data_IF_270528162436
#
_entry.id   IF_270528162436
#
_cell.length_a   1.000
_cell.length_b   1.000
_cell.length_c   1.000
_cell.angle_alpha   90.00
_cell.angle_beta   90.00
_cell.angle_gamma   90.00
#
_symmetry.space_group_name_H-M   'P 1'
#
loop_
_entity.id
_entity.type
_entity.pdbx_description
1 polymer ?
#
# COMPACT_ATOMS: atom_id res chain seq x y z
N UNK A 1 -15.82 -75.74 16.69
CA UNK A 1 -14.27 -75.47 16.03
C UNK A 1 -14.65 -74.05 15.90
N UNK A 2 -14.61 -72.82 16.93
CA UNK A 2 -13.32 -72.45 17.37
C UNK A 2 -12.51 -71.94 16.42
N UNK A 3 -12.82 -70.13 16.02
CA UNK A 3 -12.33 -69.00 15.41
C UNK A 3 -12.96 -67.83 15.27
N UNK A 4 -13.05 -67.28 16.00
CA UNK A 4 -14.02 -65.82 16.28
C UNK A 4 -13.47 -64.72 16.83
N UNK A 5 -12.33 -64.90 17.81
CA UNK A 5 -11.79 -63.29 18.23
C UNK A 5 -10.63 -63.35 17.59
N UNK A 6 -10.23 -62.06 16.88
CA UNK A 6 -9.42 -61.62 17.44
C UNK A 6 -9.31 -60.02 16.07
N UNK A 7 -10.46 -59.51 15.66
CA UNK A 7 -10.53 -58.48 15.38
C UNK A 7 -10.33 -56.98 15.95
N UNK A 8 -11.33 -57.18 17.17
CA UNK A 8 -11.75 -55.76 18.09
C UNK A 8 -10.54 -55.38 18.34
N UNK A 9 -9.51 -56.27 18.77
CA UNK A 9 -8.38 -55.81 19.73
C UNK A 9 -7.12 -54.97 18.64
N UNK A 10 -7.53 -55.22 17.43
CA UNK A 10 -6.33 -54.47 16.80
C UNK A 10 -6.24 -52.85 16.14
N UNK A 11 -8.04 -52.64 16.44
CA UNK A 11 -8.79 -51.47 16.00
C UNK A 11 -8.53 -50.27 17.24
N UNK A 12 -8.24 -51.22 18.37
CA UNK A 12 -8.44 -50.24 19.68
C UNK A 12 -6.70 -49.37 19.78
N UNK A 13 -6.03 -50.20 19.00
CA UNK A 13 -4.41 -49.76 19.63
C UNK A 13 -3.64 -49.16 18.38
N UNK A 14 -4.45 -48.94 17.38
CA UNK A 14 -3.94 -48.13 16.53
C UNK A 14 -4.81 -46.59 15.97
N UNK A 15 -6.06 -46.14 17.15
CA UNK A 15 -6.64 -45.39 17.72
C UNK A 15 -5.85 -44.31 18.79
N UNK A 16 -5.20 -44.70 19.22
CA UNK A 16 -4.41 -44.42 20.49
C UNK A 16 -3.19 -43.74 20.48
N UNK A 17 -2.54 -43.72 19.37
CA UNK A 17 -1.47 -43.02 18.55
C UNK A 17 -1.92 -41.97 17.89
N UNK A 18 -3.43 -41.18 16.90
CA UNK A 18 -3.58 -40.38 16.44
C UNK A 18 -3.92 -39.29 17.29
N UNK A 19 -4.17 -39.04 18.62
CA UNK A 19 -4.90 -37.99 19.59
C UNK A 19 -3.23 -37.84 20.57
N UNK A 20 -2.90 -36.39 20.53
CA UNK A 20 -2.44 -36.03 21.43
C UNK A 20 -3.09 -35.93 22.75
N UNK A 21 -2.24 -36.70 23.63
CA UNK A 21 -2.85 -36.49 25.10
C UNK A 21 -3.55 -35.37 25.77
N UNK A 22 -4.43 -35.07 25.68
CA UNK A 22 -4.85 -34.11 26.29
C UNK A 22 -3.81 -32.81 27.38
N UNK A 23 -3.22 -33.60 27.76
CA UNK A 23 -2.10 -32.98 28.44
C UNK A 23 -0.54 -32.30 27.53
N UNK A 24 -0.62 -32.95 26.59
CA UNK A 24 0.32 -32.47 25.58
C UNK A 24 -0.63 -31.39 24.97
N UNK A 25 -1.59 -31.14 24.86
CA UNK A 25 -2.74 -29.90 24.09
C UNK A 25 -2.79 -28.90 25.20
N UNK A 26 -3.05 -29.48 26.10
CA UNK A 26 -2.89 -28.29 27.38
C UNK A 26 -1.13 -27.74 27.41
N UNK A 27 -0.85 -28.22 27.40
CA UNK A 27 0.45 -27.57 27.43
C UNK A 27 1.64 -27.11 26.62
N UNK A 28 1.07 -27.13 25.52
CA UNK A 28 1.29 -26.60 24.00
C UNK A 28 0.62 -24.96 24.23
N UNK A 29 -0.98 -25.45 24.69
CA UNK A 29 -1.86 -23.98 24.55
C UNK A 29 -1.33 -23.16 25.86
N UNK A 30 -0.81 -23.54 27.11
CA UNK A 30 -0.10 -22.68 28.13
C UNK A 30 1.19 -22.32 26.93
N UNK A 31 1.99 -22.57 26.77
CA UNK A 31 3.22 -22.24 26.19
C UNK A 31 2.68 -21.29 25.45
N UNK A 32 1.86 -20.95 24.40
CA UNK A 32 1.41 -20.56 23.06
C UNK A 32 0.81 -18.85 23.86
N UNK A 33 -0.12 -18.69 24.70
CA UNK A 33 -0.66 -18.07 25.83
C UNK A 33 0.46 -17.55 26.35
N UNK A 34 1.78 -18.10 27.05
CA UNK A 34 2.72 -17.45 27.68
C UNK A 34 3.70 -16.58 26.73
N UNK A 35 3.57 -17.28 26.04
CA UNK A 35 4.74 -16.31 24.47
C UNK A 35 3.86 -15.19 24.18
N UNK A 36 2.90 -15.06 23.90
CA UNK A 36 2.02 -13.52 23.74
C UNK A 36 1.56 -12.72 24.74
N UNK A 37 1.62 -13.57 26.17
CA UNK A 37 2.05 -12.41 27.43
C UNK A 37 2.99 -12.00 27.40
N UNK A 38 3.98 -12.68 27.03
CA UNK A 38 5.63 -12.19 27.23
C UNK A 38 6.06 -11.03 25.86
N UNK A 39 5.28 -11.09 25.11
CA UNK A 39 4.85 -10.05 23.60
C UNK A 39 4.15 -8.98 24.22
N UNK A 40 3.12 -9.00 24.76
CA UNK A 40 2.44 -8.00 25.54
C UNK A 40 3.26 -7.23 26.48
N UNK A 41 3.85 -7.90 27.63
CA UNK A 41 4.67 -6.79 28.46
C UNK A 41 5.54 -6.30 27.83
N UNK A 42 6.22 -6.63 26.51
CA UNK A 42 7.53 -5.85 25.58
C UNK A 42 6.57 -5.08 24.94
N UNK A 43 5.58 -4.56 24.39
CA UNK A 43 4.52 -3.82 24.32
C UNK A 43 4.20 -2.53 24.85
N UNK A 44 3.65 -3.05 26.22
CA UNK A 44 3.55 -1.62 26.99
C UNK A 44 4.75 -1.68 27.88
N UNK A 45 6.23 -1.96 27.95
CA UNK A 45 7.14 -1.66 28.16
C UNK A 45 7.30 0.02 27.36
N UNK A 46 7.55 -0.38 25.75
CA UNK A 46 8.06 0.36 24.68
C UNK A 46 6.76 1.56 24.90
N UNK A 47 5.19 1.31 25.32
CA UNK A 47 4.00 2.09 25.38
C UNK A 47 4.40 3.37 26.39
N UNK A 48 5.42 2.93 27.05
CA UNK A 48 5.87 3.86 28.20
C UNK A 48 6.57 5.05 27.86
N UNK A 49 6.84 4.93 26.50
CA UNK A 49 7.90 5.94 25.69
C UNK A 49 7.20 6.56 24.79
N UNK A 50 5.74 6.32 24.49
CA UNK A 50 5.01 6.85 23.71
C UNK A 50 4.22 8.11 24.70
N UNK A 51 4.99 9.67 24.33
CA UNK A 51 4.60 11.17 25.16
C UNK A 51 3.18 11.52 25.22
N UNK A 52 2.16 10.58 25.27
CA UNK A 52 0.97 10.00 25.25
C UNK A 52 -0.01 9.51 25.87
N UNK A 53 -0.99 9.78 26.48
CA UNK A 53 -1.80 9.00 27.26
C UNK A 53 -2.19 7.54 26.76
N UNK A 54 -1.59 6.46 27.11
CA UNK A 54 -1.38 4.91 26.44
C UNK A 54 -1.91 3.75 27.76
N UNK A 55 -2.78 4.98 28.93
CA UNK A 55 -3.23 3.84 30.14
C UNK A 55 -4.27 3.18 29.78
N UNK A 56 -5.45 3.77 28.44
CA UNK A 56 -6.69 2.57 28.15
C UNK A 56 -5.80 1.11 27.28
N UNK A 57 -4.79 2.11 26.39
CA UNK A 57 -3.84 1.11 25.48
C UNK A 57 -3.36 -0.17 26.44
N UNK A 58 -2.60 -0.44 27.32
CA UNK A 58 -2.35 -1.02 28.34
C UNK A 58 -3.24 -1.56 28.80
N UNK A 59 -4.42 -1.11 29.24
CA UNK A 59 -5.47 -2.00 30.19
C UNK A 59 -6.27 -2.89 28.85
N UNK A 60 -6.54 -2.69 27.84
CA UNK A 60 -6.67 -3.63 26.53
C UNK A 60 -5.97 -4.65 26.38
N UNK A 61 -4.47 -4.27 26.50
CA UNK A 61 -3.69 -5.26 26.01
C UNK A 61 -3.43 -6.56 27.43
N UNK A 62 -3.60 -5.97 28.58
CA UNK A 62 -4.05 -6.76 29.70
C UNK A 62 -5.08 -7.64 29.54
N UNK A 63 -5.83 -7.25 29.20
CA UNK A 63 -7.16 -7.83 28.59
C UNK A 63 -7.00 -8.60 28.06
N UNK A 64 -6.33 -8.39 27.08
CA UNK A 64 -5.84 -9.78 25.85
C UNK A 64 -4.79 -10.88 26.53
N UNK A 65 -4.30 -10.02 27.72
CA UNK A 65 -3.75 -11.62 27.82
C UNK A 65 -4.53 -12.19 29.23
N UNK A 66 -5.32 -11.68 29.18
CA UNK A 66 -6.08 -12.62 30.22
C UNK A 66 -7.41 -13.59 29.79
N UNK A 67 -7.82 -12.68 28.12
CA UNK A 67 -8.29 -13.57 27.39
C UNK A 67 -7.73 -14.52 26.70
N UNK A 68 -6.51 -14.79 26.21
CA UNK A 68 -5.83 -15.91 25.54
C UNK A 68 -5.46 -16.88 26.46
N UNK A 69 -5.40 -17.07 27.77
CA UNK A 69 -5.28 -17.91 28.78
C UNK A 69 -6.70 -18.66 28.47
N UNK A 70 -7.56 -18.71 27.95
CA UNK A 70 -8.74 -19.17 28.00
C UNK A 70 -9.28 -19.69 26.36
N UNK A 71 -8.53 -19.31 26.36
CA UNK A 71 -8.99 -19.36 24.38
C UNK A 71 -8.31 -21.06 23.83
N UNK A 72 -8.73 -21.68 22.89
CA UNK A 72 -7.84 -22.87 22.33
C UNK A 72 -6.64 -22.15 21.31
N UNK A 73 -5.79 -23.03 20.60
CA UNK A 73 -4.40 -22.57 20.61
C UNK A 73 -4.24 -22.40 19.47
N UNK A 74 -5.44 -22.37 18.37
CA UNK A 74 -5.82 -21.69 16.89
C UNK A 74 -6.35 -20.18 17.36
N UNK A 75 -6.97 -20.17 18.26
CA UNK A 75 -7.52 -18.48 18.72
C UNK A 75 -5.85 -17.67 19.09
N UNK A 76 -5.26 -18.43 19.68
CA UNK A 76 -4.17 -17.42 20.37
C UNK A 76 -3.05 -17.63 19.47
N UNK A 77 -3.10 -18.10 18.41
CA UNK A 77 -2.32 -17.81 17.52
C UNK A 77 -2.83 -16.76 16.52
N UNK A 78 -3.82 -16.44 16.38
CA UNK A 78 -4.45 -15.20 15.94
C UNK A 78 -3.96 -14.26 16.17
N UNK A 79 -4.26 -14.24 17.89
CA UNK A 79 -4.10 -12.85 19.12
C UNK A 79 -2.66 -12.66 18.69
N UNK A 80 -1.93 -13.90 18.70
CA UNK A 80 0.00 -13.07 18.26
C UNK A 80 0.08 -12.47 17.20
N UNK A 81 -0.61 -12.96 16.30
CA UNK A 81 -0.41 -11.82 14.85
C UNK A 81 -0.48 -10.78 14.68
N UNK A 82 -1.96 -10.50 15.94
CA UNK A 82 -2.67 -9.00 15.94
C UNK A 82 -1.48 -8.33 16.72
N UNK A 83 -1.37 -9.21 17.95
CA UNK A 83 -0.06 -8.27 19.06
C UNK A 83 1.36 -7.77 18.97
N UNK A 84 1.97 -8.79 17.82
CA UNK A 84 2.71 -8.66 16.90
C UNK A 84 2.61 -7.20 15.45
N UNK A 85 1.58 -7.12 15.48
CA UNK A 85 1.25 -6.23 14.36
C UNK A 85 1.59 -5.11 15.15
N UNK A 86 0.94 -4.73 16.76
CA UNK A 86 0.31 -3.30 17.25
C UNK A 86 1.77 -3.30 17.67
N UNK A 87 2.96 -4.23 17.98
CA UNK A 87 4.70 -3.96 18.48
C UNK A 87 4.63 -3.69 17.53
N UNK A 88 4.86 -4.16 16.18
CA UNK A 88 5.64 -3.66 14.98
C UNK A 88 5.43 -2.27 14.30
N UNK A 89 3.73 -1.72 14.61
CA UNK A 89 3.17 -0.51 14.80
C UNK A 89 3.72 0.20 15.70
N UNK A 90 4.50 0.03 16.49
CA UNK A 90 4.74 1.08 17.79
C UNK A 90 5.47 2.19 17.11
N UNK A 91 6.85 1.48 16.76
CA UNK A 91 8.04 2.87 15.64
C UNK A 91 7.24 3.58 14.83
N UNK A 92 6.28 3.02 14.44
CA UNK A 92 5.46 4.88 13.12
C UNK A 92 4.62 5.07 14.45
N UNK A 93 3.89 4.46 15.53
CA UNK A 93 3.77 5.51 16.18
C UNK A 93 4.31 6.83 17.26
N UNK A 94 5.47 6.50 17.59
CA UNK A 94 6.38 6.96 18.31
C UNK A 94 6.93 8.18 17.02
N UNK A 95 6.93 8.22 15.94
CA UNK A 95 7.43 8.98 15.13
C UNK A 95 7.04 10.14 14.95
N UNK A 96 5.94 10.07 15.37
CA UNK A 96 4.63 11.83 15.69
C UNK A 96 4.42 12.02 14.24
N UNK A 97 5.19 11.40 12.91
CA UNK A 97 4.88 11.59 11.62
C UNK A 97 3.03 11.44 10.80
N UNK A 98 2.33 12.21 10.60
CA UNK A 98 0.82 11.84 10.47
C UNK A 98 0.91 10.35 9.72
N UNK A 99 1.45 9.99 8.40
CA UNK A 99 1.67 9.72 7.62
C UNK A 99 2.27 7.79 8.05
N UNK A 100 3.24 7.90 8.60
CA UNK A 100 3.25 6.53 9.58
C UNK A 100 2.70 6.59 10.55
N UNK A 101 2.20 7.62 11.41
CA UNK A 101 0.77 7.08 12.14
C UNK A 101 -0.48 6.78 11.50
N UNK A 102 -0.75 7.02 10.60
CA UNK A 102 -1.85 6.93 9.56
C UNK A 102 -1.82 5.08 9.27
N UNK A 103 -0.71 5.10 8.65
CA UNK A 103 0.01 3.62 8.19
C UNK A 103 0.31 2.65 9.38
N UNK A 104 0.74 2.97 10.56
CA UNK A 104 0.61 1.86 11.61
C UNK A 104 -1.34 1.53 12.14
N UNK A 105 -1.61 2.47 11.81
CA UNK A 105 -3.14 1.30 12.37
C UNK A 105 -3.62 0.81 11.06
N UNK A 106 -3.28 1.41 9.82
CA UNK A 106 -3.37 0.56 8.76
C UNK A 106 -3.16 -1.20 8.72
N UNK A 107 -1.77 -1.12 9.17
CA UNK A 107 -1.04 -2.34 9.34
C UNK A 107 -1.97 -3.17 10.24
N UNK A 108 -2.72 -2.42 11.31
CA UNK A 108 -3.18 -3.40 12.08
C UNK A 108 -4.61 -3.85 11.87
N UNK A 109 -5.64 -2.59 11.09
CA UNK A 109 -6.62 -3.25 10.49
C UNK A 109 -5.96 -4.07 9.19
N UNK A 110 -5.41 -3.95 8.42
CA UNK A 110 -4.80 -5.16 7.56
C UNK A 110 -4.41 -6.62 8.57
N UNK A 111 -4.06 -6.38 9.24
CA UNK A 111 -3.71 -7.54 10.06
C UNK A 111 -5.16 -8.27 10.50
N UNK A 112 -5.90 -7.44 10.98
CA UNK A 112 -7.26 -8.20 10.98
C UNK A 112 -7.78 -9.15 10.05
N UNK A 113 -8.08 -7.62 8.77
CA UNK A 113 -8.01 -8.59 7.84
C UNK A 113 -7.96 -9.69 7.46
N UNK A 114 -6.72 -9.70 7.44
CA UNK A 114 -6.05 -11.42 6.88
C UNK A 114 -6.02 -12.66 8.18
N UNK A 115 -6.46 -12.26 9.23
CA UNK A 115 -6.40 -13.15 10.35
C UNK A 115 -7.74 -13.53 10.48
N UNK A 116 -8.63 -12.40 11.12
CA UNK A 116 -10.02 -13.01 11.10
C UNK A 116 -10.99 -12.74 10.48
N UNK A 117 -10.74 -12.15 8.64
CA UNK A 117 -11.55 -12.08 7.74
C UNK A 117 -12.17 -10.61 7.62
N UNK A 118 -11.66 -9.74 8.35
CA UNK A 118 -11.96 -8.75 9.22
C UNK A 118 -12.50 -8.32 10.21
N UNK A 119 -12.72 -7.26 10.81
CA UNK A 119 -13.57 -6.59 11.94
C UNK A 119 -14.43 -7.29 12.65
N UNK A 120 -15.61 -7.94 11.37
CA UNK A 120 -16.96 -8.63 12.01
C UNK A 120 -16.23 -9.75 12.89
N UNK A 121 -15.27 -10.50 12.02
CA UNK A 121 -14.89 -11.82 12.12
C UNK A 121 -13.88 -12.01 13.82
N UNK A 122 -13.67 -10.97 13.89
CA UNK A 122 -13.21 -11.32 15.71
C UNK A 122 -14.27 -11.77 16.81
N UNK A 123 -14.03 -12.85 17.19
CA UNK A 123 -14.54 -13.24 18.31
C UNK A 123 -14.07 -13.02 19.86
N UNK A 124 -12.78 -12.66 19.94
CA UNK A 124 -12.51 -12.12 21.57
C UNK A 124 -12.84 -10.74 21.35
N UNK A 125 -13.91 -10.40 22.01
CA UNK A 125 -13.91 -8.78 22.68
C UNK A 125 -12.79 -8.10 23.62
N UNK A 126 -11.71 -8.70 24.09
CA UNK A 126 -10.13 -7.80 24.12
C UNK A 126 -9.33 -7.85 22.86
N UNK A 127 -9.84 -8.52 21.82
CA UNK A 127 -8.90 -8.00 20.64
C UNK A 127 -9.42 -6.86 20.18
N UNK A 128 -11.24 -6.82 20.10
CA UNK A 128 -11.88 -5.77 19.36
C UNK A 128 -11.57 -4.48 19.92
N UNK A 129 -11.63 -4.58 21.72
CA UNK A 129 -11.13 -3.92 22.60
C UNK A 129 -9.65 -2.83 22.42
N UNK A 130 -9.14 -3.98 21.92
CA UNK A 130 -7.30 -3.57 21.91
C UNK A 130 -7.20 -2.36 20.33
N UNK A 131 -8.09 -2.69 19.15
CA UNK A 131 -8.11 -2.27 18.09
C UNK A 131 -8.68 -1.12 18.07
N UNK A 132 -10.49 -1.18 19.14
CA UNK A 132 -10.71 0.06 19.08
C UNK A 132 -9.89 1.36 20.34
N UNK A 133 -9.16 1.24 20.87
CA UNK A 133 -8.30 1.73 21.78
C UNK A 133 -7.44 2.75 20.62
N UNK A 134 -6.78 1.71 19.80
CA UNK A 134 -5.76 2.26 18.93
C UNK A 134 -6.01 3.32 18.16
N UNK A 135 -7.25 2.45 17.23
CA UNK A 135 -7.88 3.12 16.50
C UNK A 135 -8.29 4.97 17.28
N UNK A 136 -8.94 4.80 18.48
CA UNK A 136 -9.28 5.89 19.29
C UNK A 136 -7.69 7.03 19.56
N UNK A 137 -7.11 6.01 19.68
CA UNK A 137 -5.74 7.02 20.30
C UNK A 137 -5.03 7.76 19.01
N UNK A 138 -5.10 6.97 17.77
CA UNK A 138 -4.11 7.77 16.61
C UNK A 138 -4.90 7.88 15.44
N UNK A 139 -6.16 7.48 15.31
CA UNK A 139 -7.08 7.60 14.12
C UNK A 139 -7.10 9.28 13.84
N UNK A 140 -7.43 10.27 14.98
CA UNK A 140 -8.34 11.42 14.96
C UNK A 140 -7.08 12.59 14.47
N UNK A 141 -6.56 13.14 15.11
CA UNK A 141 -5.42 14.25 14.82
C UNK A 141 -4.72 13.95 13.69
N UNK A 142 -4.26 12.88 13.41
CA UNK A 142 -3.06 12.18 12.67
C UNK A 142 -3.28 11.89 11.55
N UNK A 143 -4.42 11.15 10.90
CA UNK A 143 -5.38 10.85 9.74
C UNK A 143 -5.33 12.02 9.23
N UNK A 144 -6.30 13.11 10.16
CA UNK A 144 -6.76 14.62 9.40
C UNK A 144 -5.20 15.14 9.53
N UNK A 145 -4.10 15.66 9.85
CA UNK A 145 -3.01 15.94 9.22
C UNK A 145 -2.20 15.36 8.34
N UNK A 146 -2.41 14.04 7.86
CA UNK A 146 -2.01 13.52 6.61
C UNK A 146 -2.55 14.03 5.57
N UNK A 147 -4.11 13.99 5.80
CA UNK A 147 -4.55 14.48 4.74
C UNK A 147 -4.25 15.97 4.35
N UNK A 148 -3.92 16.98 5.25
CA UNK A 148 -3.98 18.25 5.39
C UNK A 148 -2.45 18.38 4.37
N UNK A 149 -1.67 17.26 4.62
CA UNK A 149 0.00 18.09 4.45
C UNK A 149 -0.66 17.25 2.50
N UNK A 150 -1.88 16.46 2.07
CA UNK A 150 -1.93 15.90 0.56
C UNK A 150 -2.68 17.15 0.22
N UNK A 151 -3.88 17.73 0.86
CA UNK A 151 -4.43 18.60 0.27
C UNK A 151 -3.51 20.10 -0.06
N UNK A 152 -2.96 20.26 1.30
CA UNK A 152 -1.62 21.47 0.50
C UNK A 152 -1.00 21.20 -0.57
N UNK A 153 -0.32 20.53 -0.71
CA UNK A 153 0.27 19.81 -2.14
C UNK A 153 -0.35 19.73 -3.52
N UNK A 154 -1.81 19.08 -3.19
CA UNK A 154 -2.53 18.78 -4.25
C UNK A 154 -3.00 19.82 -4.82
N UNK A 155 -3.78 20.83 -4.01
CA UNK A 155 -4.14 22.25 -4.28
C UNK A 155 -3.29 23.29 -4.31
N UNK A 156 -1.88 23.68 -3.75
CA UNK A 156 -0.88 24.63 -4.00
C UNK A 156 -0.91 25.30 -5.25
N UNK A 157 -1.04 24.44 -6.47
CA UNK A 157 -0.81 24.88 -7.78
C UNK A 157 -2.13 24.78 -8.74
N UNK A 158 -3.31 24.34 -8.32
CA UNK A 158 -4.35 24.13 -9.08
C UNK A 158 -5.23 24.88 -8.63
N UNK A 159 -6.15 26.09 -8.66
CA UNK A 159 -7.08 26.39 -8.36
C UNK A 159 -8.63 25.51 -8.84
N UNK A 160 -8.77 24.79 -8.24
CA UNK A 160 -10.06 23.99 -7.58
C UNK A 160 -10.57 24.10 -6.29
N UNK A 161 -11.00 25.00 -5.98
CA UNK A 161 -11.57 25.54 -4.62
C UNK A 161 -12.82 24.94 -4.14
N UNK A 162 -13.48 24.13 -5.21
CA UNK A 162 -14.61 23.78 -4.50
C UNK A 162 -13.91 21.81 -4.16
N UNK A 163 -13.46 21.83 -5.04
CA UNK A 163 -12.76 20.18 -4.19
C UNK A 163 -11.98 20.28 -3.14
N UNK A 164 -11.12 21.49 -2.89
CA UNK A 164 -10.81 21.77 -1.99
C UNK A 164 -10.97 21.49 -0.83
N UNK A 165 -12.61 22.98 -0.70
CA UNK A 165 -13.27 22.94 -0.15
C UNK A 165 -14.07 22.05 0.39
N UNK A 166 -14.66 20.95 -0.50
CA UNK A 166 -15.02 19.88 0.11
C UNK A 166 -14.29 18.69 0.90
N UNK A 167 -12.62 18.72 0.46
CA UNK A 167 -11.90 17.92 1.25
C UNK A 167 -11.82 18.45 2.46
N UNK A 168 -12.13 19.95 3.18
CA UNK A 168 -11.46 20.34 4.02
C UNK A 168 -13.13 20.57 4.81
N UNK A 169 -14.20 19.82 4.04
CA UNK A 169 -15.35 19.62 5.03
C UNK A 169 -15.76 18.05 5.21
N UNK A 170 -14.94 17.17 4.03
CA UNK A 170 -15.13 15.55 4.56
C UNK A 170 -14.08 15.61 5.89
N UNK A 171 -12.70 16.12 6.12
CA UNK A 171 -12.25 16.16 7.35
C UNK A 171 -12.53 16.61 8.50
N UNK A 172 -13.53 17.56 8.30
CA UNK A 172 -14.11 18.15 9.73
C UNK A 172 -15.19 17.36 9.91
N UNK A 173 -15.96 16.77 8.88
CA UNK A 173 -16.70 15.71 9.42
C UNK A 173 -16.53 14.50 10.20
N UNK A 174 -15.25 13.85 9.37
CA UNK A 174 -14.29 12.67 10.31
C UNK A 174 -13.79 13.46 11.40
N UNK A 175 -13.55 14.26 11.86
CA UNK A 175 -13.03 14.38 12.86
C UNK A 175 -13.84 14.55 13.41
N UNK A 176 -14.89 15.08 13.68
CA UNK A 176 -16.40 15.56 14.33
C UNK A 176 -17.04 14.04 14.76
N UNK A 177 -17.32 13.27 13.66
CA UNK A 177 -17.72 11.78 13.88
C UNK A 177 -16.84 10.93 14.69
N UNK A 178 -15.43 10.87 14.58
CA UNK A 178 -14.60 9.58 15.08
C UNK A 178 -14.56 10.50 16.64
N UNK A 179 -14.45 11.63 16.85
CA UNK A 179 -14.28 11.65 18.22
C UNK A 179 -15.71 11.12 19.18
N UNK A 180 -16.98 11.94 18.62
CA UNK A 180 -17.64 11.49 19.10
C UNK A 180 -17.84 9.79 19.07
N UNK A 181 -17.74 8.79 18.10
CA UNK A 181 -17.12 7.70 18.24
C UNK A 181 -16.50 7.38 19.06
N UNK A 182 -15.04 7.87 19.19
CA UNK A 182 -14.47 7.40 20.19
C UNK A 182 -14.24 8.20 21.56
N UNK A 183 -15.92 8.91 21.83
CA UNK A 183 -16.76 9.04 23.02
C UNK A 183 -17.46 7.85 23.80
N UNK A 184 -18.32 7.28 22.64
CA UNK A 184 -19.02 6.23 23.21
C UNK A 184 -18.04 4.98 23.11
N UNK A 185 -17.05 4.78 22.32
CA UNK A 185 -16.19 3.57 22.59
C UNK A 185 -15.69 3.32 24.15
N UNK A 186 -15.91 4.95 24.96
CA UNK A 186 -15.37 5.11 26.14
C UNK A 186 -16.18 4.47 27.10
N UNK A 187 -17.39 4.30 26.48
CA UNK A 187 -18.10 3.92 27.68
C UNK A 187 -18.24 2.67 27.91
N UNK A 188 -18.45 2.35 28.85
CA UNK A 188 -17.91 0.92 29.59
C UNK A 188 -19.90 0.01 29.36
N UNK A 189 -20.68 0.75 29.62
CA UNK A 189 -22.14 -0.41 29.46
C UNK A 189 -22.62 0.25 28.33
N UNK A 190 -22.97 0.03 27.27
CA UNK A 190 -22.94 0.18 26.09
C UNK A 190 -24.74 0.08 25.99
N UNK A 191 -25.06 1.33 25.97
CA UNK A 191 -26.96 0.86 25.62
C UNK A 191 -27.49 1.21 24.16
N UNK A 192 -28.98 0.82 23.89
CA UNK A 192 -28.91 0.79 22.42
C UNK A 192 -28.94 2.75 22.21
N UNK A 193 -29.39 3.40 23.61
CA UNK A 193 -28.78 4.63 22.90
C UNK A 193 -28.05 5.61 22.89
N UNK A 194 -27.23 4.73 23.01
CA UNK A 194 -25.84 5.34 22.29
C UNK A 194 -25.47 4.40 21.27
N UNK A 195 -26.05 3.24 20.92
CA UNK A 195 -26.35 2.46 19.71
C UNK A 195 -26.64 3.31 18.30
N UNK A 196 -27.79 3.93 18.68
CA UNK A 196 -28.86 4.57 18.12
C UNK A 196 -28.36 5.86 17.88
N UNK A 197 -27.10 6.47 18.70
CA UNK A 197 -26.54 7.51 18.24
C UNK A 197 -25.71 7.46 17.52
N UNK A 198 -24.95 6.62 17.46
CA UNK A 198 -23.81 6.08 16.55
C UNK A 198 -24.55 5.65 14.92
N UNK A 199 -25.12 4.98 15.29
CA UNK A 199 -25.85 4.91 14.15
C UNK A 199 -26.41 6.06 13.14
N UNK A 200 -27.01 7.49 13.79
CA UNK A 200 -27.18 8.60 13.36
C UNK A 200 -26.61 9.45 12.79
N UNK A 201 -24.94 9.52 13.75
CA UNK A 201 -23.63 10.12 13.25
C UNK A 201 -23.01 9.18 12.13
N UNK A 202 -22.66 8.34 12.10
CA UNK A 202 -22.04 7.54 10.98
C UNK A 202 -23.08 6.90 9.68
N UNK A 203 -23.08 7.93 9.03
CA UNK A 203 -23.78 7.64 7.96
C UNK A 203 -22.92 6.85 7.28
N UNK A 204 -23.40 5.35 6.38
CA UNK A 204 -22.57 4.52 5.98
C UNK A 204 -22.19 5.28 3.99
N UNK A 205 -22.95 5.87 3.71
CA UNK A 205 -22.56 6.91 2.40
C UNK A 205 -21.61 7.69 2.51
N UNK A 206 -21.30 8.10 3.74
CA UNK A 206 -20.07 9.24 4.19
C UNK A 206 -18.98 9.46 3.04
N UNK A 207 -18.53 10.22 2.57
CA UNK A 207 -17.54 10.34 1.53
C UNK A 207 -17.61 10.00 0.03
N UNK A 208 -18.99 9.31 -0.05
CA UNK A 208 -19.02 8.49 -1.02
C UNK A 208 -19.22 9.74 -2.46
N UNK A 209 -19.92 10.60 -2.15
CA UNK A 209 -20.21 12.17 -3.41
C UNK A 209 -18.55 12.18 -3.56
N UNK A 210 -17.67 12.81 -2.59
CA UNK A 210 -16.30 12.75 -2.90
C UNK A 210 -15.74 11.90 -3.35
N UNK A 211 -15.65 10.78 -2.96
CA UNK A 211 -14.74 9.50 -3.97
C UNK A 211 -15.22 9.75 -4.67
N UNK A 212 -16.14 9.67 -5.39
CA UNK A 212 -16.62 9.82 -7.10
C UNK A 212 -16.22 10.90 -7.64
N UNK A 213 -16.04 12.39 -6.97
CA UNK A 213 -15.78 13.02 -7.64
C UNK A 213 -14.22 12.87 -8.06
N UNK A 214 -13.38 12.09 -6.83
CA UNK A 214 -11.89 11.94 -7.24
C UNK A 214 -12.24 10.90 -8.26
N UNK A 215 -12.68 9.68 -8.07
CA UNK A 215 -12.59 8.51 -9.31
C UNK A 215 -12.45 9.12 -10.27
N UNK A 216 -13.48 10.28 -10.72
CA UNK A 216 -13.58 10.54 -12.01
C UNK A 216 -12.12 11.48 -12.68
N UNK A 217 -11.79 12.27 -12.02
CA UNK A 217 -10.67 13.09 -12.14
C UNK A 217 -9.64 11.78 -11.96
N UNK A 218 -9.22 10.95 -11.61
CA UNK A 218 -8.10 9.97 -11.29
C UNK A 218 -8.34 9.18 -13.23
N UNK A 219 -9.39 8.78 -13.51
CA UNK A 219 -10.06 8.35 -14.70
C UNK A 219 -9.43 8.53 -15.77
N UNK A 220 -9.72 10.14 -15.81
CA UNK A 220 -9.37 10.88 -17.11
C UNK A 220 -8.24 11.34 -16.73
N UNK A 221 -7.19 11.66 -15.53
CA UNK A 221 -5.97 12.26 -15.17
C UNK A 221 -4.93 10.88 -15.77
N UNK A 222 -5.83 9.65 -15.31
CA UNK A 222 -4.66 8.28 -15.79
C UNK A 222 -3.89 8.55 -17.20
N UNK A 223 -4.85 8.92 -17.96
CA UNK A 223 -4.72 8.47 -19.20
C UNK A 223 -3.92 10.13 -20.28
N UNK A 224 -4.27 10.75 -19.34
CA UNK A 224 -3.81 12.72 -20.20
C UNK A 224 -2.65 12.66 -20.40
N UNK A 225 -2.29 13.39 -21.62
CA UNK A 225 -1.05 14.17 -22.45
C UNK A 225 -0.69 15.25 -21.49
N UNK A 226 -1.53 15.96 -20.57
CA UNK A 226 -0.80 16.72 -19.98
C UNK A 226 0.15 16.56 -18.71
N UNK A 227 1.29 16.97 -18.79
CA UNK A 227 2.44 16.86 -17.68
C UNK A 227 1.58 17.33 -16.15
N UNK A 228 0.61 18.45 -16.45
CA UNK A 228 0.34 18.78 -14.59
C UNK A 228 -0.71 18.27 -14.43
N UNK A 229 -1.59 17.37 -15.47
CA UNK A 229 -3.14 16.74 -14.88
C UNK A 229 -2.61 15.37 -14.79
N UNK A 230 -1.17 14.69 -15.62
CA UNK A 230 -0.85 13.60 -14.77
C UNK A 230 -0.21 13.77 -13.41
N UNK A 231 0.61 14.94 -13.08
CA UNK A 231 1.43 14.75 -11.91
C UNK A 231 0.22 14.56 -10.83
N UNK A 232 -0.85 15.79 -11.06
CA UNK A 232 -1.95 16.08 -10.31
C UNK A 232 -2.99 14.86 -10.06
N UNK A 233 -2.87 13.81 -11.04
CA UNK A 233 -3.30 12.61 -10.87
C UNK A 233 -2.95 11.52 -9.44
N UNK A 234 -1.73 12.01 -9.65
CA UNK A 234 -0.72 11.50 -8.59
C UNK A 234 -1.03 11.35 -7.38
N UNK A 235 -1.22 12.79 -6.76
CA UNK A 235 -1.99 13.60 -5.82
C UNK A 235 -3.26 13.27 -5.73
N UNK A 236 -4.14 13.17 -6.76
CA UNK A 236 -5.82 12.86 -6.01
C UNK A 236 -5.24 11.49 -6.25
N UNK A 237 -4.70 10.09 -6.18
CA UNK A 237 -5.07 9.30 -6.55
C UNK A 237 -4.76 9.24 -4.43
N UNK A 238 -3.42 9.77 -4.15
CA UNK A 238 -3.30 9.64 -2.98
C UNK A 238 -4.31 10.29 -1.71
N UNK A 239 -5.09 11.78 -1.99
CA UNK A 239 -6.03 11.89 -1.36
C UNK A 239 -7.26 11.08 -1.49
N UNK A 240 -7.38 10.03 -2.50
CA UNK A 240 -8.31 8.99 -2.77
C UNK A 240 -8.07 8.15 -1.50
N UNK A 241 -7.18 7.42 -1.83
CA UNK A 241 -6.46 6.55 -0.82
C UNK A 241 -6.19 6.92 0.69
N UNK A 242 -6.56 8.32 0.84
CA UNK A 242 -6.56 8.64 2.45
C UNK A 242 -8.21 8.70 2.97
N UNK A 243 -9.02 9.13 2.06
CA UNK A 243 -10.40 9.76 2.24
C UNK A 243 -10.89 7.92 2.53
N UNK A 244 -10.65 7.17 1.43
CA UNK A 244 -10.88 6.03 1.47
C UNK A 244 -10.67 4.86 3.09
N UNK A 245 -9.56 5.48 3.51
CA UNK A 245 -8.85 4.49 4.54
C UNK A 245 -9.60 5.45 6.04
N UNK A 246 -9.67 6.87 5.99
CA UNK A 246 -10.80 7.26 6.71
C UNK A 246 -12.03 6.85 7.16
N UNK A 247 -12.57 6.68 6.07
CA UNK A 247 -14.06 6.03 5.55
C UNK A 247 -13.98 4.15 6.70
N UNK A 248 -12.66 3.64 5.93
CA UNK A 248 -12.96 2.45 6.69
C UNK A 248 -12.44 1.72 7.85
N UNK A 249 -11.38 3.33 8.58
CA UNK A 249 -11.40 3.44 9.96
C UNK A 249 -12.81 3.74 10.50
N UNK A 250 -13.26 4.68 10.12
CA UNK A 250 -14.49 4.87 10.65
C UNK A 250 -15.62 3.59 11.00
N UNK A 251 -15.69 2.79 9.87
CA UNK A 251 -16.85 1.84 9.78
C UNK A 251 -16.08 0.66 10.55
N UNK A 252 -14.97 0.73 10.10
CA UNK A 252 -14.23 -0.41 11.43
C UNK A 252 -14.36 -0.19 13.09
N UNK A 253 -14.57 0.73 13.17
CA UNK A 253 -14.88 1.65 14.86
C UNK A 253 -16.41 0.84 15.08
N UNK A 254 -17.37 1.39 13.97
CA UNK A 254 -18.50 1.14 14.46
C UNK A 254 -18.49 -0.56 14.91
N UNK A 255 -18.35 -0.72 13.61
CA UNK A 255 -18.36 -2.71 13.12
C UNK A 255 -18.21 -2.95 14.75
N UNK A 256 -16.82 -2.89 15.43
CA UNK A 256 -16.69 -3.47 16.61
C UNK A 256 -17.12 -2.70 18.03
N UNK A 257 -18.12 -1.59 17.72
CA UNK A 257 -18.66 -1.21 19.08
C UNK A 257 -20.41 -1.96 18.88
N UNK A 258 -21.06 -2.47 17.34
CA UNK A 258 -21.63 -3.18 17.50
C UNK A 258 -21.32 -4.67 17.60
N UNK A 259 -20.74 -5.63 17.45
CA UNK A 259 -19.83 -6.45 17.74
C UNK A 259 -19.57 -6.59 19.25
N UNK A 260 -19.45 -5.37 20.46
CA UNK A 260 -19.22 -5.43 21.42
C UNK A 260 -20.26 -5.22 22.13
N UNK A 261 -21.71 -4.64 21.41
CA UNK A 261 -22.93 -4.75 22.26
C UNK A 261 -23.87 -5.83 22.16
N UNK A 262 -23.45 -6.83 20.69
CA UNK A 262 -23.76 -8.17 20.80
C UNK A 262 -25.55 -8.26 19.89
N UNK A 263 -25.97 -9.36 20.42
CA UNK A 263 -27.42 -9.29 19.96
C UNK A 263 -27.97 -8.72 18.81
N UNK A 264 -29.07 -7.76 18.54
CA UNK A 264 -29.65 -7.39 17.31
C UNK A 264 -28.53 -6.39 16.74
N UNK A 265 -27.47 -6.11 17.47
CA UNK A 265 -26.37 -5.42 16.73
C UNK A 265 -25.51 -6.30 15.80
N UNK A 266 -25.43 -7.59 16.25
CA UNK A 266 -24.14 -8.13 15.39
C UNK A 266 -24.86 -8.34 13.75
N UNK A 267 -26.35 -8.45 13.28
CA UNK A 267 -26.71 -7.47 12.11
C UNK A 267 -26.11 -6.83 11.51
N UNK A 268 -26.48 -5.87 12.45
CA UNK A 268 -25.75 -4.07 12.09
C UNK A 268 -24.40 -4.46 11.85
N UNK A 269 -23.63 -5.21 12.20
CA UNK A 269 -22.37 -5.11 12.43
C UNK A 269 -21.92 -5.85 11.10
N UNK A 270 -23.08 -6.84 10.78
CA UNK A 270 -22.28 -8.09 9.69
C UNK A 270 -22.68 -7.09 8.44
N UNK A 271 -24.12 -6.42 8.26
CA UNK A 271 -24.26 -5.59 7.18
C UNK A 271 -22.95 -4.55 7.00
N UNK A 272 -22.49 -3.29 8.25
CA UNK A 272 -21.31 -2.64 7.82
C UNK A 272 -20.33 -3.41 7.33
N UNK A 273 -20.06 -4.94 7.52
CA UNK A 273 -18.69 -5.66 7.23
C UNK A 273 -19.11 -5.42 5.49
N UNK A 274 -20.00 -5.91 5.09
CA UNK A 274 -20.20 -5.92 4.02
C UNK A 274 -19.91 -5.17 2.84
N UNK A 275 -20.53 -3.52 3.32
CA UNK A 275 -20.67 -2.61 2.59
C UNK A 275 -19.24 -2.36 2.87
N UNK A 276 -18.41 -2.75 3.63
CA UNK A 276 -16.90 -2.14 3.66
C UNK A 276 -15.85 -2.68 2.95
N UNK A 277 -16.29 -4.16 2.74
CA UNK A 277 -15.83 -5.06 1.22
C UNK A 277 -16.40 -4.57 0.08
N UNK A 278 -17.26 -4.05 -0.04
CA UNK A 278 -17.76 -3.54 -1.49
C UNK A 278 -16.64 -2.23 -1.55
N UNK A 279 -16.77 -1.29 -0.25
CA UNK A 279 -16.31 -0.11 -0.52
C UNK A 279 -14.68 -0.49 -0.74
N UNK A 280 -13.58 -1.55 -0.04
CA UNK A 280 -12.21 -1.71 -0.81
C UNK A 280 -12.16 -2.08 -1.71
N UNK A 281 -13.18 -2.71 -2.40
CA UNK A 281 -12.87 -3.58 -3.89
C UNK A 281 -12.79 -2.32 -4.62
N UNK A 282 -14.40 -1.16 -4.50
CA UNK A 282 -14.33 -0.32 -5.90
C UNK A 282 -13.11 0.30 -5.64
N UNK A 283 -12.34 0.85 -4.39
CA UNK A 283 -11.22 1.34 -4.17
C UNK A 283 -9.89 0.49 -4.83
N UNK A 284 -9.72 -0.71 -4.35
CA UNK A 284 -9.10 -1.20 -5.09
C UNK A 284 -8.48 -1.22 -6.61
N UNK A 285 -9.81 -1.63 -7.36
CA UNK A 285 -10.52 -1.22 -8.98
C UNK A 285 -9.77 0.49 -8.87
N UNK A 286 -9.86 1.25 -8.64
CA UNK A 286 -9.96 2.79 -9.45
C UNK A 286 -8.00 2.07 -9.34
N UNK A 287 -7.60 1.76 -8.32
CA UNK A 287 -6.45 2.24 -8.13
C UNK A 287 -5.12 1.06 -8.60
N UNK A 288 -5.65 -0.19 -8.94
CA UNK A 288 -4.97 -1.04 -9.23
C UNK A 288 -4.13 -0.87 -10.21
N UNK A 289 -4.65 0.03 -11.39
CA UNK A 289 -3.41 0.34 -12.70
C UNK A 289 -2.42 0.94 -12.47
N UNK A 290 -2.26 1.65 -11.24
CA UNK A 290 -0.71 1.98 -10.54
C UNK A 290 0.30 0.80 -10.71
N UNK A 291 -0.53 -0.44 -10.27
CA UNK A 291 0.56 -1.56 -10.51
C UNK A 291 0.65 -2.47 -11.27
N UNK A 292 -0.35 -2.19 -11.68
CA UNK A 292 -0.66 -3.14 -13.37
C UNK A 292 -1.19 -2.11 -14.82
N UNK A 293 0.28 -1.18 -14.65
CA UNK A 293 0.60 -0.46 -16.11
C UNK A 293 0.77 -0.79 -17.21
N UNK A 294 -0.36 -0.31 -17.69
CA UNK A 294 0.04 0.04 -18.95
C UNK A 294 0.20 1.06 -20.08
N UNK A 295 0.33 1.22 -21.52
CA UNK A 295 0.93 2.09 -22.21
C UNK A 295 0.52 3.30 -21.61
N UNK A 296 -1.00 3.43 -22.33
CA UNK A 296 -1.75 4.38 -21.80
C UNK A 296 -1.24 5.18 -20.83
N UNK A 297 -1.28 4.68 -19.97
CA UNK A 297 -0.86 5.10 -18.35
C UNK A 297 0.36 5.99 -17.71
N UNK A 298 1.34 5.25 -19.42
CA UNK A 298 3.04 5.53 -18.73
C UNK A 298 3.41 7.02 -18.37
N UNK A 299 2.20 7.93 -19.02
CA UNK A 299 2.70 9.23 -18.34
C UNK A 299 2.38 9.56 -16.74
N UNK A 300 1.29 9.43 -15.91
CA UNK A 300 1.12 8.84 -15.11
C UNK A 300 1.50 8.47 -14.15
N UNK A 301 2.35 7.24 -14.82
CA UNK A 301 3.24 6.10 -14.17
C UNK A 301 4.49 7.09 -14.07
N UNK A 302 5.05 7.77 -15.10
CA UNK A 302 6.74 8.23 -14.86
C UNK A 302 6.35 9.49 -13.32
N UNK A 303 5.30 9.63 -12.82
CA UNK A 303 5.26 10.36 -11.66
C UNK A 303 5.01 9.90 -10.23
N UNK A 304 4.65 8.17 -10.93
CA UNK A 304 4.58 7.23 -9.71
C UNK A 304 5.88 6.25 -9.23
N UNK A 305 6.37 6.45 -10.92
CA UNK A 305 7.85 5.67 -10.48
C UNK A 305 8.91 6.37 -10.49
N UNK A 306 10.06 6.33 -9.56
CA UNK A 306 10.07 4.77 -8.98
C UNK A 306 9.62 5.48 -7.49
N UNK A 307 9.02 3.86 -7.04
CA UNK A 307 7.75 4.34 -5.85
C UNK A 307 8.04 4.84 -4.64
N UNK A 308 9.58 4.73 -4.04
CA UNK A 308 10.10 5.55 -3.64
C UNK A 308 10.56 7.06 -3.78
N UNK A 309 10.40 7.62 -4.89
CA UNK A 309 11.33 8.77 -5.07
C UNK A 309 10.49 9.74 -4.44
N UNK A 310 8.91 9.23 -3.65
CA UNK A 310 7.97 11.10 -2.92
C UNK A 310 7.43 10.25 -1.88
N UNK A 311 7.11 11.29 -0.91
CA UNK A 311 6.15 11.02 0.27
C UNK A 311 4.93 10.48 -0.57
N UNK A 312 4.32 11.21 -1.87
CA UNK A 312 2.88 10.84 -2.11
C UNK A 312 2.90 9.15 -2.83
N UNK A 313 4.41 8.76 -3.69
CA UNK A 313 4.33 7.94 -3.98
C UNK A 313 4.12 6.65 -3.01
N UNK A 314 5.24 6.71 -1.66
CA UNK A 314 5.52 5.96 -1.02
C UNK A 314 4.14 6.18 0.26
N UNK A 315 3.57 6.69 0.15
CA UNK A 315 2.13 6.47 0.47
C UNK A 315 0.75 6.16 -0.49
N UNK A 316 0.97 6.13 -1.35
CA UNK A 316 0.11 5.22 -2.47
C UNK A 316 0.42 4.09 -2.38
N UNK A 317 2.07 3.62 -2.42
CA UNK A 317 2.18 2.16 -1.90
C UNK A 317 2.06 1.44 -0.81
N UNK A 318 1.91 2.25 0.38
CA UNK A 318 1.56 1.82 1.94
C UNK A 318 -0.45 2.01 1.72
N UNK A 319 -0.40 2.53 1.12
CA UNK A 319 -2.27 2.43 1.24
C UNK A 319 -2.97 1.82 0.40
N UNK A 320 -2.26 1.53 -0.55
CA UNK A 320 -2.66 -0.02 -1.48
C UNK A 320 -2.96 -0.77 -1.14
N UNK A 321 -1.80 -1.42 -0.33
CA UNK A 321 -1.89 -2.78 0.68
C UNK A 321 -3.07 -3.00 1.44
N UNK A 322 -3.23 -1.79 2.01
CA UNK A 322 -4.49 -2.14 2.61
C UNK A 322 -5.85 -2.40 2.18
N UNK A 323 -6.03 -2.17 0.48
CA UNK A 323 -7.14 -2.40 -0.05
C UNK A 323 -6.64 -3.91 -1.06
N UNK A 324 -5.64 -4.61 -0.63
CA UNK A 324 -5.37 -5.40 -1.05
C UNK A 324 -5.02 -5.62 -2.64
N UNK A 325 -4.28 -4.44 -3.20
CA UNK A 325 -3.81 -4.29 -4.65
C UNK A 325 -2.43 -5.18 -4.40
N UNK A 326 -2.03 -5.97 -5.37
CA UNK A 326 -0.60 -6.71 -5.08
C UNK A 326 0.38 -5.67 -5.16
N UNK A 327 1.64 -5.85 -4.60
CA UNK A 327 2.74 -4.80 -5.04
C UNK A 327 3.20 -5.02 -5.67
N UNK A 328 3.42 -3.26 -6.69
CA UNK A 328 4.22 -3.24 -8.10
C UNK A 328 5.55 -4.13 -8.73
N UNK A 329 5.42 -4.45 -9.73
CA UNK A 329 6.69 -5.11 -10.14
C UNK A 329 8.00 -4.52 -9.67
N UNK A 330 8.70 -4.92 -9.01
CA UNK A 330 10.25 -3.77 -7.89
C UNK A 330 11.07 -4.85 -8.90
N UNK A 331 12.09 -4.03 -9.31
CA UNK A 331 13.42 -3.92 -9.87
C UNK A 331 14.69 -3.88 -8.76
N UNK A 332 15.60 -4.80 -9.12
CA UNK A 332 16.50 -5.26 -8.73
C UNK A 332 17.58 -4.33 -9.25
N UNK A 333 17.98 -3.28 -9.94
CA UNK A 333 19.02 -2.99 -10.67
C UNK A 333 19.86 -2.64 -10.02
N UNK A 334 21.14 -3.26 -9.76
CA UNK A 334 22.10 -3.42 -8.67
C UNK A 334 23.36 -3.36 -9.42
N UNK A 335 23.40 -2.41 -10.67
CA UNK A 335 24.78 -2.06 -10.75
C UNK A 335 25.35 -2.57 -12.14
N UNK A 336 24.57 -3.88 -12.09
CA UNK A 336 25.26 -4.83 -13.03
C UNK A 336 24.80 -4.24 -14.58
N UNK A 337 25.30 -5.22 -15.76
CA UNK A 337 25.20 -4.82 -16.76
C UNK A 337 23.97 -5.70 -17.49
N UNK A 338 23.27 -4.16 -18.04
CA UNK A 338 22.24 -5.35 -19.02
C UNK A 338 21.87 -5.12 -20.02
N UNK A 339 21.17 -5.70 -20.97
CA UNK A 339 20.96 -5.33 -22.43
C UNK A 339 19.17 -4.93 -22.60
N UNK A 340 19.07 -3.23 -23.08
CA UNK A 340 17.58 -3.40 -23.52
C UNK A 340 17.17 -3.38 -24.73
N UNK A 341 16.47 -4.37 -25.09
CA UNK A 341 15.95 -4.97 -26.31
C UNK A 341 14.22 -4.21 -26.06
N UNK A 342 14.35 -3.94 -27.62
CA UNK A 342 13.05 -3.15 -28.35
C UNK A 342 12.58 -3.94 -28.53
N UNK A 343 10.70 -3.69 -28.07
CA UNK A 343 10.32 -4.93 -28.32
C UNK A 343 9.29 -4.71 -29.94
N UNK A 344 9.13 -3.66 -30.62
CA UNK A 344 9.03 -3.63 -32.11
C UNK A 344 9.88 -3.95 -32.92
N UNK A 345 11.50 -4.34 -32.73
CA UNK A 345 12.31 -4.60 -33.20
C UNK A 345 13.05 -5.82 -31.94
N UNK A 346 12.27 -6.92 -31.68
CA UNK A 346 12.94 -7.69 -31.18
C UNK A 346 14.39 -8.23 -30.95
N UNK A 347 15.07 -7.86 -31.97
CA UNK A 347 16.80 -8.64 -32.54
C UNK A 347 17.38 -7.24 -32.10
N UNK A 348 17.06 -6.18 -31.91
CA UNK A 348 17.56 -4.80 -31.52
C UNK A 348 17.97 -4.48 -30.02
N UNK A 349 18.77 -4.30 -29.62
CA UNK A 349 18.88 -3.51 -28.42
C UNK A 349 19.68 -2.03 -28.61
N UNK A 350 19.85 -1.23 -27.39
CA UNK A 350 20.30 0.02 -27.27
C UNK A 350 21.85 -0.24 -27.58
N UNK A 351 22.48 0.34 -28.59
CA UNK A 351 24.23 0.48 -28.29
C UNK A 351 25.00 1.68 -28.59
N UNK A 352 25.94 1.44 -28.49
CA UNK A 352 26.58 3.49 -28.60
C UNK A 352 26.99 2.91 -30.31
N UNK A 353 26.78 4.37 -30.79
CA UNK A 353 27.78 4.94 -32.42
C UNK A 353 28.10 5.51 -31.81
N UNK A 354 29.73 5.88 -32.18
CA UNK A 354 30.62 7.14 -32.07
C UNK A 354 30.50 7.83 -33.16
N UNK A 355 29.84 8.97 -33.04
CA UNK A 355 30.47 10.20 -34.22
C UNK A 355 30.30 11.13 -33.79
N UNK A 356 31.50 11.41 -34.39
CA UNK A 356 32.02 12.45 -34.51
C UNK A 356 32.71 13.19 -33.21
N UNK A 357 33.07 12.30 -31.90
CA UNK A 357 33.40 12.23 -31.07
C UNK A 357 32.56 12.35 -29.74
N UNK A 358 31.18 12.31 -30.04
CA UNK A 358 29.81 12.73 -29.61
C UNK A 358 29.36 10.78 -29.17
N UNK A 359 28.53 10.81 -28.26
CA UNK A 359 28.13 8.90 -28.78
C UNK A 359 26.34 9.07 -28.71
N UNK A 360 26.20 8.63 -29.70
CA UNK A 360 24.73 8.75 -29.73
C UNK A 360 24.33 7.07 -29.78
N UNK A 361 23.10 6.79 -29.54
CA UNK A 361 22.81 5.65 -29.16
C UNK A 361 21.99 5.26 -30.55
N UNK A 362 22.01 3.82 -30.90
CA UNK A 362 21.22 3.16 -31.97
C UNK A 362 20.71 1.69 -31.92
N UNK A 363 19.98 1.04 -32.44
CA UNK A 363 19.82 -0.42 -32.38
C UNK A 363 20.82 -1.13 -33.19
N UNK A 364 21.62 -1.75 -32.29
CA UNK A 364 22.23 -3.00 -32.54
C UNK A 364 21.98 -4.06 -32.86
N UNK A 365 21.43 -5.18 -33.86
CA UNK A 365 20.70 -6.36 -34.15
C UNK A 365 21.57 -7.39 -33.64
N UNK A 366 20.95 -8.13 -33.07
CA UNK A 366 21.87 -9.34 -32.77
C UNK A 366 22.97 -9.32 -31.79
N UNK A 367 23.04 -8.07 -30.86
CA UNK A 367 24.19 -7.45 -29.80
C UNK A 367 24.14 -8.53 -28.85
N UNK A 368 25.02 -9.16 -28.79
CA UNK A 368 25.34 -9.80 -27.32
C UNK A 368 26.01 -8.97 -26.40
N UNK A 369 26.02 -7.99 -26.57
CA UNK A 369 27.06 -6.93 -25.94
C UNK A 369 26.13 -6.48 -24.71
N UNK A 370 26.14 -6.61 -23.60
CA UNK A 370 25.53 -5.95 -22.15
C UNK A 370 26.33 -4.50 -21.82
N UNK A 371 26.16 -3.72 -22.85
CA UNK A 371 26.64 -2.29 -22.43
C UNK A 371 26.64 -1.84 -21.44
N UNK A 372 25.48 -1.38 -20.98
CA UNK A 372 24.66 -1.00 -20.13
C UNK A 372 24.16 -1.14 -18.75
N UNK A 373 24.44 -0.51 -17.54
CA UNK A 373 25.16 -0.62 -16.48
C UNK A 373 24.06 0.16 -15.92
N UNK A 374 23.09 0.05 -14.70
CA UNK A 374 21.68 0.71 -14.78
C UNK A 374 22.23 0.28 -12.54
N UNK A 375 22.46 2.03 -12.52
CA UNK A 375 22.67 1.97 -11.10
C UNK A 375 21.48 3.18 -10.51
N UNK A 376 20.95 2.17 -9.40
CA UNK A 376 20.15 3.30 -8.60
C UNK A 376 20.62 4.12 -7.43
N UNK A 377 19.79 5.57 -7.75
CA UNK A 377 20.51 6.68 -6.73
C UNK A 377 19.73 6.26 -5.18
N UNK A 378 20.37 7.63 -4.77
CA UNK A 378 19.82 7.69 -3.37
C UNK A 378 18.05 7.92 -3.26
N UNK A 379 17.96 9.07 -4.13
CA UNK A 379 16.59 9.48 -4.45
C UNK A 379 15.91 8.25 -5.18
N UNK A 380 15.84 7.00 -5.27
CA UNK A 380 15.41 6.08 -6.30
C UNK A 380 15.19 6.06 -7.26
N UNK A 381 15.51 7.23 -8.48
CA UNK A 381 16.06 7.17 -9.45
C UNK A 381 17.34 6.81 -10.16
N UNK A 382 17.20 6.31 -10.96
CA UNK A 382 18.92 5.37 -12.02
C UNK A 382 19.15 6.11 -12.65
N UNK A 383 20.78 6.00 -12.90
CA UNK A 383 21.53 6.65 -13.74
C UNK A 383 21.55 4.67 -14.20
N UNK A 384 21.77 5.43 -15.87
CA UNK A 384 22.28 4.74 -17.08
C UNK A 384 23.55 4.99 -17.50
N UNK A 385 24.57 3.96 -17.36
CA UNK A 385 26.12 4.31 -18.02
C UNK A 385 26.46 3.42 -18.90
N UNK A 386 26.89 3.71 -20.24
CA UNK A 386 27.76 2.85 -21.37
C UNK A 386 29.34 3.01 -21.47
N UNK A 387 29.91 2.23 -21.46
CA UNK A 387 31.20 2.31 -21.19
C UNK A 387 31.76 3.56 -20.14
N UNK A 388 31.41 3.47 -19.49
CA UNK A 388 31.92 4.55 -18.13
C UNK A 388 31.45 5.97 -18.24
N UNK A 389 30.68 6.28 -19.32
CA UNK A 389 29.72 7.47 -19.86
C UNK A 389 28.18 7.59 -19.24
N UNK A 390 27.70 8.74 -18.48
CA UNK A 390 26.75 8.93 -18.14
C UNK A 390 26.27 8.99 -19.35
N UNK A 391 24.56 8.39 -19.81
CA UNK A 391 23.34 8.65 -20.78
C UNK A 391 22.23 9.82 -20.44
N UNK A 392 22.26 10.20 -21.14
CA UNK A 392 21.08 11.95 -20.79
C UNK A 392 20.61 12.19 -22.13
N UNK A 393 18.81 12.13 -21.72
CA UNK A 393 18.06 13.03 -22.70
C UNK A 393 18.68 14.05 -23.35
N UNK A 394 18.72 14.85 -23.99
CA UNK A 394 19.04 16.46 -24.41
C UNK A 394 18.07 16.83 -26.21
N UNK A 395 17.82 18.14 -25.80
CA UNK A 395 16.83 18.59 -26.74
C UNK A 395 17.90 18.81 -27.86
N UNK A 396 18.28 18.31 -29.19
CA UNK A 396 18.88 19.33 -30.76
C UNK A 396 17.81 19.59 -31.14
N UNK A 397 18.26 20.34 -32.32
CA UNK A 397 17.41 20.77 -33.47
C UNK A 397 16.58 19.94 -34.64
N UNK A 398 17.16 18.36 -34.16
CA UNK A 398 16.52 17.69 -34.86
C UNK A 398 15.25 16.65 -33.81
N UNK A 399 15.30 16.39 -32.85
CA UNK A 399 14.09 16.72 -31.87
C UNK A 399 14.74 15.98 -30.51
N UNK A 400 14.53 15.19 -29.68
CA UNK A 400 15.08 14.74 -28.62
C UNK A 400 15.91 13.51 -28.40
N UNK A 401 17.63 13.59 -28.53
CA UNK A 401 18.15 12.73 -28.74
C UNK A 401 18.77 12.23 -27.36
N UNK A 402 19.83 11.08 -27.57
CA UNK A 402 20.42 10.64 -26.19
C UNK A 402 21.66 11.17 -26.51
N UNK A 403 22.34 11.32 -25.56
CA UNK A 403 23.63 11.69 -25.28
C UNK A 403 24.48 11.05 -24.14
N UNK A 404 25.57 11.16 -24.14
CA UNK A 404 26.86 10.76 -22.91
C UNK A 404 27.07 11.71 -22.46
N UNK A 405 27.14 12.24 -21.15
CA UNK A 405 28.17 13.27 -19.88
C UNK A 405 29.13 12.48 -19.52
N UNK A 406 30.71 12.93 -19.00
CA UNK A 406 31.51 12.83 -18.33
C UNK A 406 31.36 12.43 -17.02
N UNK A 407 30.47 13.37 -16.63
CA UNK A 407 30.07 13.70 -15.33
C UNK A 407 28.46 13.59 -14.97
N UNK A 408 28.04 13.21 -13.86
CA UNK A 408 26.64 13.28 -13.58
C UNK A 408 25.91 14.51 -14.36
N UNK A 409 24.75 14.46 -15.18
CA UNK A 409 24.04 15.49 -16.23
C UNK A 409 23.14 15.65 -15.29
N UNK A 410 22.64 15.28 -14.42
CA UNK A 410 21.79 15.97 -13.66
C UNK A 410 20.70 15.36 -13.93
N UNK A 411 18.65 15.66 -13.53
CA UNK A 411 17.91 15.60 -13.63
C UNK A 411 17.53 14.75 -14.84
N UNK A 412 18.15 15.07 -16.25
CA UNK A 412 18.28 14.42 -17.31
C UNK A 412 18.94 13.18 -18.15
N UNK A 413 19.56 12.67 -16.96
CA UNK A 413 19.90 11.32 -17.03
C UNK A 413 19.28 10.74 -15.66
N UNK A 414 18.38 11.42 -15.20
CA UNK A 414 18.21 10.55 -13.80
C UNK A 414 16.69 10.12 -14.41
N UNK A 415 16.84 8.57 -14.57
CA UNK A 415 15.90 7.56 -15.21
C UNK A 415 14.91 7.05 -14.39
N UNK A 416 13.73 7.08 -14.83
CA UNK A 416 12.52 6.46 -14.33
C UNK A 416 12.07 5.18 -15.36
N UNK A 417 11.99 4.13 -14.91
CA UNK A 417 11.80 2.61 -15.43
C UNK A 417 10.48 2.20 -14.88
N UNK A 418 9.31 2.53 -15.53
CA UNK A 418 8.13 2.09 -15.80
C UNK A 418 7.45 0.76 -16.32
N UNK A 419 6.90 -0.28 -15.38
CA UNK A 419 6.88 -1.65 -15.47
C UNK A 419 6.09 -1.68 -16.18
N UNK A 420 5.62 -2.75 -17.37
CA UNK A 420 4.06 -2.15 -17.92
C UNK A 420 3.40 -4.11 -17.79
N UNK A 421 2.60 -4.51 -17.57
CA UNK A 421 1.96 -5.58 -17.44
C UNK A 421 2.43 -6.90 -18.41
N UNK A 422 3.09 -6.66 -19.42
CA UNK A 422 3.26 -7.30 -20.05
C UNK A 422 5.09 -7.72 -20.38
N UNK A 423 5.41 -7.49 -19.24
CA UNK A 423 7.26 -7.50 -18.59
C UNK A 423 8.04 -6.31 -19.90
N UNK A 424 7.22 -5.52 -20.25
CA UNK A 424 8.65 -4.46 -20.95
C UNK A 424 8.30 -3.53 -19.65
N UNK A 425 9.31 -2.50 -20.18
CA UNK A 425 9.27 -1.12 -19.78
C UNK A 425 9.00 0.04 -20.28
N UNK A 426 8.50 0.83 -20.11
CA UNK A 426 8.42 2.67 -20.78
C UNK A 426 9.93 3.55 -19.62
N UNK A 427 10.73 3.91 -20.64
CA UNK A 427 11.91 4.43 -19.98
C UNK A 427 11.84 5.94 -20.14
N UNK A 428 12.10 6.91 -19.30
CA UNK A 428 11.85 8.82 -19.24
C UNK A 428 12.89 9.13 -18.37
N UNK A 429 12.93 10.12 -18.23
CA UNK A 429 13.64 10.79 -17.31
C UNK A 429 12.95 11.64 -16.30
N UNK A 430 13.33 12.12 -15.04
CA UNK A 430 13.00 13.15 -14.08
C UNK A 430 12.48 14.51 -14.69
N UNK A 431 13.72 14.63 -15.50
CA UNK A 431 13.57 16.25 -15.85
C UNK A 431 12.27 16.49 -16.74
N UNK A 432 11.75 15.19 -17.78
CA UNK A 432 11.02 15.30 -18.85
C UNK A 432 10.35 13.87 -18.95
N UNK A 433 9.14 13.80 -18.02
CA UNK A 433 8.53 13.05 -17.46
C UNK A 433 7.77 11.88 -18.98
N UNK A 434 7.35 12.89 -19.80
CA UNK A 434 6.62 13.01 -21.24
C UNK A 434 7.35 12.47 -22.40
N UNK A 435 8.74 12.19 -22.02
CA UNK A 435 9.70 11.89 -23.17
C UNK A 435 9.96 10.57 -23.22
N UNK A 436 9.46 9.70 -23.74
CA UNK A 436 9.91 8.50 -23.30
C UNK A 436 11.00 8.02 -24.33
N UNK A 437 12.17 6.85 -23.61
CA UNK A 437 12.61 6.22 -25.19
C UNK A 437 12.26 5.56 -26.02
N UNK A 438 12.92 5.63 -27.61
CA UNK A 438 12.12 5.16 -28.50
C UNK A 438 13.08 4.72 -29.30
N UNK A 439 12.96 3.63 -30.00
CA UNK A 439 14.11 3.36 -31.42
C UNK A 439 13.24 4.09 -32.72
N UNK A 440 13.77 4.85 -33.33
CA UNK A 440 13.41 4.97 -34.84
C UNK A 440 12.92 3.95 -35.26
N UNK A 441 11.82 4.17 -36.76
CA UNK A 441 11.71 3.14 -37.49
C UNK A 441 12.57 3.10 -38.84
N UNK A 442 13.20 4.33 -38.91
CA UNK A 442 14.46 4.46 -39.86
C UNK A 442 15.69 3.19 -40.15
N UNK A 443 16.19 3.34 -41.01
CA UNK A 443 17.47 2.01 -41.41
C UNK A 443 18.34 2.85 -40.71
N UNK A 444 18.74 3.85 -40.01
CA UNK A 444 19.72 4.02 -39.09
C UNK A 444 19.28 3.34 -37.32
N UNK A 445 17.77 3.53 -36.83
CA UNK A 445 17.58 2.75 -35.56
C UNK A 445 17.77 3.83 -34.56
N UNK A 446 17.52 4.84 -35.12
CA UNK A 446 18.67 6.00 -33.91
C UNK A 446 17.59 5.70 -32.29
N UNK A 447 18.34 6.17 -31.10
CA UNK A 447 17.53 6.08 -30.02
C UNK A 447 17.11 7.55 -29.81
N UNK A 448 15.96 7.84 -29.47
CA UNK A 448 15.72 9.05 -29.25
C UNK A 448 14.67 8.99 -27.68
N UNK A 449 14.05 10.36 -27.88
CA UNK A 449 12.92 10.17 -27.13
C UNK A 449 11.56 11.09 -27.86
N UNK A 450 10.50 10.31 -27.64
CA UNK A 450 9.06 10.89 -28.07
C UNK A 450 8.48 11.18 -27.10
N UNK A 451 7.58 12.23 -27.57
CA UNK A 451 6.49 13.01 -26.56
C UNK A 451 5.13 11.71 -26.65
N UNK A 452 4.89 11.40 -25.43
CA UNK A 452 4.17 10.47 -24.84
C UNK A 452 4.28 9.40 -25.32
N UNK A 453 2.92 8.34 -25.91
CA UNK A 453 3.37 6.76 -25.82
C UNK A 453 3.89 6.80 -27.40
N UNK A 454 5.12 6.44 -27.16
CA UNK A 454 5.62 5.90 -29.13
C UNK A 454 5.21 4.13 -29.34
N UNK A 455 4.29 3.69 -28.58
CA UNK A 455 3.38 2.60 -29.27
C UNK A 455 4.62 1.15 -28.74
N UNK A 456 5.35 -0.22 -29.39
CA UNK A 456 6.00 -0.99 -28.61
C UNK A 456 7.50 -0.52 -29.33
N UNK A 457 7.10 0.66 -30.17
CA UNK A 457 9.22 0.85 -30.13
C UNK A 457 9.17 2.03 -29.26
N UNK A 458 9.01 1.92 -27.77
CA UNK A 458 9.26 2.45 -26.53
C UNK A 458 9.32 1.87 -25.68
N UNK A 459 8.95 0.47 -25.79
CA UNK A 459 8.81 -0.45 -24.78
C UNK A 459 10.05 -1.37 -24.93
N UNK A 460 10.30 -1.85 -23.74
CA UNK A 460 11.89 -2.67 -23.48
C UNK A 460 12.00 -3.57 -22.57
N UNK A 461 12.76 -4.67 -23.05
CA UNK A 461 12.71 -5.71 -22.31
C UNK A 461 14.08 -5.39 -21.60
N UNK A 462 14.65 -5.36 -20.35
CA UNK A 462 15.48 -5.18 -19.59
C UNK A 462 15.83 -6.69 -19.42
N UNK A 463 17.29 -7.50 -19.79
CA UNK A 463 18.06 -8.90 -20.00
C UNK A 463 19.32 -8.58 -19.18
#
# INVERSE_FOLDING_TARGET
MSRGYSLHLVLFLVLSTAFPSQARLSRYRRSAADAVSTDIDGIIGQLNDLGTDTKRLKEALQGVQEAVKKEPATTIAKVSTIVGSVGGSLSKFKSGDPFDVASGCLDIIASVATTFGGPYGIAIGAVASLISSILSLFSGNSMGSAIKQVIDDAFKKYRDQELEDNVKGAKRTFNAVITFVNSVSKTENLTEVHLDSVRDAVRVDAFTNMLGVLESRINRGSVSTDNNEAMRTINFIFLYLQLSVMRETLLTQVILLYKRAGGAYDELALSLSLTSDQNKEATRETVTFLHQMETKYSLCGSYYYPIDHSKAAIGILKLTKFFGVPDPARYTFDGLYYRMQNRAWNRYSICKESYAGNHMFRGCKDSSYHGIRIKKLENGYHTITLRSKAMYVTKHAQGWGWGTADEDPGEQGYFTFIPLTNGFYMVSTKKWPDYFVYMESSAHGYIRSWHYNPDPQGQWKIL
#
